data_IF_156340906696
#
_entry.id   IF_156340906696
#
_cell.length_a   1.000
_cell.length_b   1.000
_cell.length_c   1.000
_cell.angle_alpha   90.00
_cell.angle_beta   90.00
_cell.angle_gamma   90.00
#
_symmetry.space_group_name_H-M   'P 1'
#
loop_
_entity.id
_entity.type
_entity.pdbx_description
1 polymer ?
#
# COMPACT_ATOMS: atom_id res chain seq x y z
N UNK A 1 20.25 -62.58 16.17
CA UNK A 1 19.58 -62.67 17.37
C UNK A 1 19.01 -61.72 18.17
N UNK A 2 17.83 -62.16 18.32
CA UNK A 2 17.09 -61.72 19.20
C UNK A 2 16.43 -59.97 19.69
N UNK A 3 15.00 -59.85 19.27
CA UNK A 3 14.43 -59.37 19.96
C UNK A 3 13.73 -59.71 21.21
N UNK A 4 12.62 -59.19 22.01
CA UNK A 4 11.87 -58.07 22.12
C UNK A 4 11.28 -57.70 23.11
N UNK A 5 9.98 -57.10 22.88
CA UNK A 5 9.21 -56.59 24.27
C UNK A 5 8.66 -55.06 25.08
N UNK A 6 8.13 -55.10 24.35
CA UNK A 6 6.58 -54.53 25.12
C UNK A 6 6.08 -53.98 26.28
N UNK A 7 5.68 -52.94 25.81
CA UNK A 7 4.56 -52.62 27.35
C UNK A 7 3.88 -51.35 26.78
N UNK A 8 2.64 -51.79 26.18
CA UNK A 8 2.04 -50.63 25.76
C UNK A 8 0.54 -50.66 27.26
N UNK A 9 0.39 -49.28 27.85
CA UNK A 9 -1.33 -49.47 28.40
C UNK A 9 -2.05 -47.89 28.18
N UNK A 10 -2.95 -47.75 27.39
CA UNK A 10 -4.22 -47.98 27.72
C UNK A 10 -4.81 -47.16 28.98
N UNK A 11 -5.40 -46.03 28.17
CA UNK A 11 -6.88 -45.57 28.56
C UNK A 11 -7.46 -46.07 30.11
N UNK A 12 -8.61 -45.32 30.49
CA UNK A 12 -9.76 -45.03 31.53
C UNK A 12 -9.89 -44.89 32.85
N UNK A 13 -10.11 -44.38 33.43
CA UNK A 13 -10.86 -44.00 34.31
C UNK A 13 -11.44 -43.07 35.41
N UNK A 14 -11.95 -41.87 35.14
CA UNK A 14 -13.68 -41.96 35.82
C UNK A 14 -13.67 -41.53 37.06
N UNK A 15 -14.26 -41.00 37.24
CA UNK A 15 -15.64 -41.03 38.34
C UNK A 15 -15.41 -40.33 39.56
N UNK A 16 -16.11 -39.36 39.82
CA UNK A 16 -17.44 -38.36 41.10
C UNK A 16 -16.94 -38.78 41.90
N UNK A 17 -16.97 -37.87 43.16
CA UNK A 17 -18.14 -37.54 44.19
C UNK A 17 -18.94 -36.22 43.91
N UNK A 18 -19.92 -36.15 44.09
CA UNK A 18 -20.94 -35.48 44.60
C UNK A 18 -21.09 -34.82 46.53
N UNK A 19 -21.00 -33.59 46.72
CA UNK A 19 -21.50 -33.64 48.35
C UNK A 19 -22.20 -31.95 48.66
N UNK A 20 -23.44 -32.16 48.54
CA UNK A 20 -24.46 -31.47 49.13
C UNK A 20 -24.31 -29.91 50.66
N UNK A 21 -24.71 -29.09 50.63
CA UNK A 21 -24.98 -28.94 51.60
C UNK A 21 -24.64 -27.10 52.51
N UNK A 22 -25.54 -26.70 52.14
CA UNK A 22 -26.87 -26.06 53.19
C UNK A 22 -26.16 -24.21 53.59
N UNK A 23 -27.41 -23.49 53.32
CA UNK A 23 -27.47 -22.41 54.08
C UNK A 23 -27.02 -21.23 55.16
N UNK A 24 -26.70 -20.18 55.17
CA UNK A 24 -27.21 -19.79 56.37
C UNK A 24 -26.79 -17.89 56.35
N UNK A 25 -28.30 -17.40 55.75
CA UNK A 25 -28.74 -15.84 56.71
C UNK A 25 -27.46 -15.03 57.18
N UNK A 26 -27.68 -13.99 56.70
CA UNK A 26 -27.55 -12.65 57.44
C UNK A 26 -26.74 -12.14 57.61
N UNK A 27 -26.70 -10.93 56.88
CA UNK A 27 -26.69 -9.42 57.63
C UNK A 27 -25.99 -8.59 56.94
N UNK A 28 -27.18 -7.28 56.65
CA UNK A 28 -27.63 -5.96 55.67
C UNK A 28 -25.97 -4.92 56.40
N UNK A 29 -25.11 -4.71 55.52
CA UNK A 29 -24.57 -3.64 55.72
C UNK A 29 -24.25 -2.62 54.70
N UNK A 30 -25.18 -1.72 54.79
CA UNK A 30 -25.33 -0.52 53.77
C UNK A 30 -23.73 0.33 54.09
N UNK A 31 -22.96 -0.28 52.81
CA UNK A 31 -22.27 0.93 52.00
C UNK A 31 -22.59 1.97 50.98
N UNK A 32 -22.49 3.01 51.28
CA UNK A 32 -22.38 4.34 50.04
C UNK A 32 -21.55 4.17 49.13
N UNK A 33 -21.16 3.38 47.93
CA UNK A 33 -20.75 3.51 47.05
C UNK A 33 -20.59 4.74 46.15
N UNK A 34 -19.81 5.37 45.99
CA UNK A 34 -19.48 6.31 45.18
C UNK A 34 -19.72 5.77 44.01
N UNK A 35 -20.55 6.47 43.17
CA UNK A 35 -21.27 6.27 41.67
C UNK A 35 -20.11 6.12 40.94
N UNK A 36 -19.60 4.83 40.56
CA UNK A 36 -18.81 4.62 39.27
C UNK A 36 -19.90 4.66 38.40
N UNK A 37 -19.91 5.74 37.38
CA UNK A 37 -20.82 5.17 35.89
C UNK A 37 -20.30 3.75 35.43
N UNK A 38 -20.80 2.97 35.15
CA UNK A 38 -20.93 2.00 34.62
C UNK A 38 -20.95 2.42 33.24
N UNK A 39 -20.13 2.53 32.35
CA UNK A 39 -20.09 3.29 30.79
C UNK A 39 -20.64 1.42 30.43
N UNK A 40 -21.72 1.85 29.46
CA UNK A 40 -22.65 0.63 28.87
C UNK A 40 -21.98 0.24 27.83
N UNK A 41 -21.69 -1.07 27.54
CA UNK A 41 -20.60 -1.19 26.39
C UNK A 41 -21.56 -0.55 24.97
N UNK A 42 -21.57 -0.03 24.38
CA UNK A 42 -21.84 0.57 23.10
C UNK A 42 -22.53 -0.73 22.56
N UNK A 43 -24.23 -0.35 22.31
CA UNK A 43 -25.01 -1.60 21.54
C UNK A 43 -24.51 -1.93 20.33
N UNK A 44 -24.00 -3.35 20.26
CA UNK A 44 -23.58 -3.68 18.88
C UNK A 44 -24.11 -3.30 17.53
N UNK A 45 -25.00 -2.80 17.31
CA UNK A 45 -25.31 -2.00 16.61
C UNK A 45 -24.49 -0.18 16.02
N UNK A 46 -24.35 0.09 16.72
CA UNK A 46 -23.65 1.30 17.00
C UNK A 46 -21.95 1.55 16.53
N UNK A 47 -21.30 0.18 16.70
CA UNK A 47 -20.06 -0.59 15.94
C UNK A 47 -19.91 -0.16 14.29
N UNK A 48 -19.28 0.48 13.42
CA UNK A 48 -19.14 -0.18 11.97
C UNK A 48 -17.53 -0.93 12.12
N UNK A 49 -17.49 -1.80 11.24
CA UNK A 49 -16.36 -2.95 10.88
C UNK A 49 -15.80 -2.15 9.79
N UNK A 50 -14.49 -2.34 9.54
CA UNK A 50 -13.64 -1.98 9.15
C UNK A 50 -12.69 -3.57 8.75
N UNK A 51 -12.57 -3.79 7.12
CA UNK A 51 -11.81 -4.85 6.93
C UNK A 51 -10.43 -4.21 6.52
N UNK A 52 -9.47 -4.65 7.17
CA UNK A 52 -8.09 -3.74 6.51
C UNK A 52 -6.84 -5.43 5.81
N UNK A 53 -6.77 -5.04 4.16
CA UNK A 53 -5.91 -6.10 4.38
C UNK A 53 -4.66 -5.86 3.40
N UNK A 54 -3.57 -6.20 3.83
CA UNK A 54 -2.43 -5.86 3.42
C UNK A 54 -1.14 -6.80 3.13
N UNK A 55 -0.10 -6.97 3.13
CA UNK A 55 1.04 -7.93 2.43
C UNK A 55 2.08 -7.53 3.64
N UNK A 56 1.93 -7.93 5.32
CA UNK A 56 2.28 -7.40 5.96
C UNK A 56 3.31 -8.57 6.34
N UNK A 57 3.91 -9.77 5.78
CA UNK A 57 4.47 -10.57 5.39
C UNK A 57 5.38 -11.38 3.96
N UNK A 58 6.15 -12.00 4.00
CA UNK A 58 6.49 -12.09 2.54
C UNK A 58 7.37 -11.08 1.71
N UNK A 59 7.64 -10.88 0.67
CA UNK A 59 8.47 -10.08 -0.33
C UNK A 59 7.73 -8.86 -0.47
N UNK A 60 6.41 -8.82 -0.52
CA UNK A 60 5.73 -7.16 -0.28
C UNK A 60 5.85 -6.68 1.12
N UNK A 61 6.39 -6.94 2.01
CA UNK A 61 5.86 -7.09 3.61
C UNK A 61 6.53 -5.46 3.42
N UNK A 62 7.52 -4.53 2.73
CA UNK A 62 7.88 -2.93 2.66
C UNK A 62 6.48 -2.34 2.39
N UNK A 63 5.71 -2.87 2.09
CA UNK A 63 4.14 -2.22 1.29
C UNK A 63 3.29 -1.49 2.68
N UNK A 64 3.47 -3.02 3.94
CA UNK A 64 2.94 -2.46 4.91
C UNK A 64 3.83 -2.10 6.20
N UNK A 65 4.54 -1.54 5.95
CA UNK A 65 5.97 -1.20 7.11
C UNK A 65 5.05 -0.38 8.19
N UNK A 66 4.14 0.52 7.50
CA UNK A 66 3.66 1.62 8.31
C UNK A 66 2.09 1.20 8.80
N UNK A 67 1.57 0.13 8.73
CA UNK A 67 0.17 -0.28 8.89
C UNK A 67 -0.34 -0.13 10.20
N UNK A 68 1.02 -1.11 11.22
CA UNK A 68 0.27 -0.97 12.75
C UNK A 68 0.50 0.53 13.30
N UNK A 69 0.91 1.21 12.59
CA UNK A 69 1.28 2.48 13.08
C UNK A 69 -0.40 3.18 12.64
N UNK A 70 -0.31 3.48 11.56
CA UNK A 70 -1.70 3.80 11.12
C UNK A 70 -3.05 3.68 11.42
N UNK A 71 -3.01 2.09 11.84
CA UNK A 71 -4.12 1.25 12.91
C UNK A 71 -4.72 2.54 14.19
N UNK A 72 -2.90 2.48 14.54
CA UNK A 72 -2.75 2.91 16.03
C UNK A 72 -3.62 4.23 16.15
N UNK A 73 -2.86 5.41 15.07
CA UNK A 73 -3.38 6.48 14.73
C UNK A 73 -4.56 6.84 14.35
N UNK A 74 -5.14 6.17 13.54
CA UNK A 74 -7.09 6.14 13.29
C UNK A 74 -7.55 5.75 14.27
N UNK A 75 -7.21 5.00 15.09
CA UNK A 75 -8.19 4.38 16.11
C UNK A 75 -7.92 5.72 17.38
N UNK A 76 -6.67 5.94 17.84
CA UNK A 76 -6.88 7.09 18.77
C UNK A 76 -7.88 8.29 17.92
N UNK A 77 -7.32 8.70 16.70
CA UNK A 77 -7.92 10.00 16.06
C UNK A 77 -10.04 9.35 16.46
N UNK A 78 -10.21 8.11 16.46
CA UNK A 78 -11.70 8.36 16.45
C UNK A 78 -11.93 7.43 17.78
N UNK A 79 -11.02 7.92 19.13
CA UNK A 79 -11.49 7.12 19.94
C UNK A 79 -13.21 7.38 20.37
N UNK A 80 -13.60 8.91 20.32
CA UNK A 80 -14.93 9.71 20.90
C UNK A 80 -15.75 8.36 19.97
N UNK A 81 -15.64 8.15 18.61
CA UNK A 81 -16.29 7.76 17.84
C UNK A 81 -16.55 8.93 16.86
N UNK A 82 -17.33 8.96 16.01
CA UNK A 82 -17.60 10.22 14.82
C UNK A 82 -19.43 9.72 14.34
N UNK A 83 -19.99 10.80 13.80
CA UNK A 83 -21.43 11.02 13.80
C UNK A 83 -21.92 10.35 11.99
N UNK A 84 -22.22 9.49 11.92
CA UNK A 84 -23.20 8.94 10.77
C UNK A 84 -24.09 8.17 10.97
N UNK A 85 -24.91 8.01 10.02
CA UNK A 85 -26.55 7.88 10.14
C UNK A 85 -27.08 8.08 11.18
N UNK A 86 -26.77 10.10 11.66
CA UNK A 86 -27.63 10.42 12.93
C UNK A 86 -27.30 9.79 13.91
N UNK A 87 -26.45 8.84 14.05
CA UNK A 87 -25.98 8.35 15.15
C UNK A 87 -24.63 8.55 15.74
N UNK A 88 -23.83 8.42 17.15
CA UNK A 88 -22.25 8.60 17.15
C UNK A 88 -22.28 6.97 16.87
N UNK A 89 -21.15 6.87 15.90
CA UNK A 89 -20.85 5.50 16.16
C UNK A 89 -19.60 5.46 15.93
N UNK A 90 -19.08 4.34 16.55
CA UNK A 90 -17.15 3.61 16.89
C UNK A 90 -16.98 2.89 15.75
N UNK A 91 -15.62 2.92 15.81
CA UNK A 91 -15.00 1.50 14.80
C UNK A 91 -14.07 1.00 15.08
N UNK A 92 -14.69 -0.30 14.70
CA UNK A 92 -13.61 -1.64 14.57
C UNK A 92 -12.79 -1.88 13.77
N UNK A 93 -11.69 -2.14 13.54
CA UNK A 93 -10.79 -2.64 12.76
C UNK A 93 -10.35 -3.94 12.38
N UNK A 94 -10.65 -4.88 11.67
CA UNK A 94 -10.01 -6.07 11.47
C UNK A 94 -8.62 -6.38 10.46
N UNK A 95 -7.24 -6.45 10.89
CA UNK A 95 -6.67 -6.50 9.93
C UNK A 95 -6.29 -8.18 9.53
N UNK A 96 -5.92 -8.50 8.40
CA UNK A 96 -5.42 -9.44 7.45
C UNK A 96 -4.75 -9.35 6.97
N UNK A 97 -3.03 -10.28 7.42
CA UNK A 97 -2.12 -10.49 5.88
C UNK A 97 -2.48 -10.96 5.26
N UNK A 98 -2.58 -10.66 4.13
CA UNK A 98 -2.19 -11.57 2.54
C UNK A 98 -1.32 -12.58 2.37
N UNK A 99 0.11 -12.32 3.10
CA UNK A 99 1.52 -12.67 3.21
C UNK A 99 1.85 -13.12 1.78
N UNK A 100 1.91 -11.99 0.93
CA UNK A 100 2.24 -11.61 -0.31
C UNK A 100 1.45 -12.44 -1.53
N UNK A 101 0.68 -13.09 -1.04
CA UNK A 101 -0.12 -14.43 -1.82
C UNK A 101 -1.45 -13.28 -2.19
N UNK A 102 -1.53 -14.26 -3.55
CA UNK A 102 -3.43 -13.80 -3.96
C UNK A 102 -4.42 -14.59 -3.67
N UNK A 103 -3.90 -15.76 -3.37
CA UNK A 103 -5.08 -16.87 -2.59
C UNK A 103 -5.36 -16.51 -1.38
N UNK A 104 -3.94 -16.26 -0.88
CA UNK A 104 -4.10 -15.35 0.63
C UNK A 104 -5.17 -14.15 0.64
N UNK A 105 -4.81 -13.61 0.13
CA UNK A 105 -5.48 -12.54 -0.47
C UNK A 105 -6.99 -12.47 -0.28
N UNK A 106 -7.46 -13.28 -0.86
CA UNK A 106 -8.87 -14.36 -1.34
C UNK A 106 -9.64 -14.87 -0.10
N UNK A 107 -8.80 -15.64 0.17
CA UNK A 107 -9.31 -15.94 1.28
C UNK A 107 -9.62 -14.87 2.77
N UNK A 108 -8.36 -14.47 2.97
CA UNK A 108 -8.57 -13.30 4.42
C UNK A 108 -9.54 -12.62 4.14
N UNK A 109 -10.08 -12.35 2.90
CA UNK A 109 -11.19 -11.09 2.24
C UNK A 109 -12.51 -12.06 2.54
N UNK A 110 -12.52 -13.14 2.29
CA UNK A 110 -14.05 -13.97 2.25
C UNK A 110 -13.78 -14.04 3.91
N UNK A 111 -13.21 -14.39 4.73
CA UNK A 111 -13.03 -14.15 6.27
C UNK A 111 -13.69 -12.99 6.89
N UNK A 112 -13.21 -11.81 6.76
CA UNK A 112 -13.56 -10.80 6.70
C UNK A 112 -15.13 -10.68 6.17
N UNK A 113 -15.56 -10.78 5.22
CA UNK A 113 -17.19 -10.43 4.52
C UNK A 113 -17.92 -11.29 5.67
N UNK A 114 -17.55 -13.14 5.43
CA UNK A 114 -18.78 -13.87 6.06
C UNK A 114 -18.67 -14.21 7.40
N UNK A 115 -17.17 -14.40 7.99
CA UNK A 115 -16.97 -14.20 9.38
C UNK A 115 -16.98 -13.47 10.11
N UNK A 116 -16.11 -12.25 10.09
CA UNK A 116 -15.93 -10.92 10.61
C UNK A 116 -17.01 -9.95 10.49
N UNK A 117 -18.05 -10.31 9.31
CA UNK A 117 -18.99 -9.34 8.78
C UNK A 117 -18.69 -7.90 8.68
N UNK A 118 -17.59 -7.62 8.15
CA UNK A 118 -17.18 -5.64 8.30
C UNK A 118 -18.40 -5.18 6.60
N UNK A 119 -18.60 -4.20 7.22
CA UNK A 119 -19.33 -2.94 6.61
C UNK A 119 -18.13 -2.47 5.42
N UNK A 120 -17.16 -2.12 5.33
CA UNK A 120 -16.37 -2.26 4.21
C UNK A 120 -14.78 -2.37 4.58
N UNK A 121 -14.43 -2.87 3.35
CA UNK A 121 -12.97 -3.24 3.25
C UNK A 121 -11.91 -2.25 2.74
N UNK A 122 -10.71 -1.98 2.97
CA UNK A 122 -9.72 -1.13 2.64
C UNK A 122 -8.90 -1.97 2.29
N UNK A 123 -7.92 -1.89 1.32
CA UNK A 123 -6.58 -3.09 1.14
C UNK A 123 -5.19 -2.16 0.34
N UNK A 124 -4.33 -2.37 0.61
CA UNK A 124 -3.24 -1.40 0.38
C UNK A 124 -2.15 -3.27 -0.48
N UNK A 125 -1.65 -2.57 -1.40
CA UNK A 125 -0.48 -3.18 -1.91
C UNK A 125 -0.17 -3.33 -3.54
N UNK A 126 0.42 -4.80 -4.15
CA UNK A 126 0.49 -4.82 -5.50
C UNK A 126 -0.63 -5.13 -6.39
N UNK A 127 -1.03 -5.19 -7.69
CA UNK A 127 -1.98 -5.78 -8.76
C UNK A 127 -1.92 -7.11 -7.96
N UNK A 128 -1.31 -8.49 -7.56
CA UNK A 128 -1.51 -9.35 -7.36
C UNK A 128 -2.20 -9.91 -5.55
N UNK A 129 -2.13 -9.32 -5.23
CA UNK A 129 -2.88 -8.85 -3.66
C UNK A 129 -3.99 -7.76 -3.54
N UNK A 130 -3.65 -7.10 -4.26
CA UNK A 130 -5.07 -6.09 -4.10
C UNK A 130 -6.39 -6.25 -4.66
N UNK A 131 -6.15 -6.55 -6.13
CA UNK A 131 -7.12 -7.30 -7.26
C UNK A 131 -7.75 -8.21 -6.72
N UNK A 132 -8.01 -9.60 -5.78
CA UNK A 132 -8.07 -10.58 -5.26
C UNK A 132 -9.19 -10.16 -3.71
N UNK A 133 -8.65 -8.99 -3.34
CA UNK A 133 -9.34 -8.50 -2.33
C UNK A 133 -10.95 -8.13 -3.13
N UNK A 134 -10.65 -6.93 -4.11
CA UNK A 134 -11.00 -6.27 -4.33
C UNK A 134 -12.61 -7.00 -5.60
N UNK A 135 -11.70 -7.91 -5.96
CA UNK A 135 -13.31 -9.09 -7.00
C UNK A 135 -13.61 -9.78 -5.70
N UNK A 136 -13.07 -10.35 -4.43
CA UNK A 136 -14.37 -10.56 -3.58
C UNK A 136 -15.05 -9.52 -2.91
N UNK A 137 -14.98 -8.02 -2.90
CA UNK A 137 -15.35 -7.29 -2.05
C UNK A 137 -17.19 -7.29 -3.55
N UNK A 138 -16.31 -7.18 -4.59
CA UNK A 138 -17.39 -6.75 -5.68
C UNK A 138 -18.19 -8.00 -5.90
N UNK A 139 -17.51 -9.01 -5.66
CA UNK A 139 -18.30 -10.37 -6.19
C UNK A 139 -19.75 -10.16 -4.53
N UNK A 140 -19.57 -9.83 -3.45
CA UNK A 140 -20.00 -10.34 -2.38
C UNK A 140 -20.88 -8.45 -2.10
N UNK A 141 -21.22 -7.55 -2.78
CA UNK A 141 -21.96 -6.87 -2.71
C UNK A 141 -20.91 -5.96 -1.35
N UNK A 142 -19.73 -5.61 -0.91
CA UNK A 142 -19.36 -5.05 0.02
C UNK A 142 -18.43 -3.79 -0.12
N UNK A 143 -18.60 -2.60 -0.42
CA UNK A 143 -17.94 -1.57 -0.50
C UNK A 143 -16.29 -1.72 -0.23
N UNK A 144 -15.49 -1.59 -1.31
CA UNK A 144 -13.89 -1.49 -1.17
C UNK A 144 -13.06 -0.19 -1.51
N UNK A 145 -12.32 0.08 -1.41
CA UNK A 145 -11.29 0.73 -1.06
C UNK A 145 -9.94 0.57 -1.46
N UNK A 146 -9.14 0.48 -2.53
CA UNK A 146 -7.63 -0.07 -2.88
C UNK A 146 -6.60 0.80 -3.13
N UNK A 147 -5.93 0.97 -2.84
CA UNK A 147 -4.29 1.97 -2.95
C UNK A 147 -3.39 1.04 -3.76
N UNK A 148 -2.27 1.69 -3.82
CA UNK A 148 -1.01 1.15 -4.22
C UNK A 148 -0.98 0.17 -5.60
N UNK A 149 -2.28 0.06 -6.09
CA UNK A 149 -2.18 -0.70 -7.16
C UNK A 149 -2.22 0.53 -8.60
N UNK A 150 -1.52 0.45 -9.39
CA UNK A 150 -1.66 1.21 -10.73
C UNK A 150 -2.82 0.62 -11.46
N UNK A 151 -3.64 1.85 -11.59
CA UNK A 151 -4.63 1.76 -11.65
C UNK A 151 -5.45 1.07 -13.25
N UNK A 152 -4.97 0.82 -14.71
CA UNK A 152 -4.54 -0.38 -15.33
C UNK A 152 -4.76 -1.38 -14.74
N UNK A 153 -3.78 -1.77 -14.10
CA UNK A 153 -3.47 -2.97 -13.45
C UNK A 153 -5.13 -3.70 -12.87
N UNK A 154 -5.45 -2.37 -12.04
CA UNK A 154 -6.31 -2.98 -10.54
C UNK A 154 -7.43 -2.93 -12.03
N UNK A 155 -7.81 -1.70 -12.77
CA UNK A 155 -9.08 -2.17 -13.83
C UNK A 155 -9.23 -3.22 -14.57
N UNK A 156 -8.19 -2.86 -15.83
CA UNK A 156 -8.46 -3.94 -16.61
C UNK A 156 -7.72 -5.64 -16.20
N UNK A 157 -7.13 -5.73 -15.08
CA UNK A 157 -6.75 -7.03 -14.44
C UNK A 157 -7.91 -7.65 -14.08
N UNK A 158 -8.69 -6.80 -13.73
CA UNK A 158 -9.96 -7.29 -13.26
C UNK A 158 -11.19 -7.38 -13.79
N UNK A 159 -10.96 -7.16 -15.38
CA UNK A 159 -11.74 -7.29 -16.68
C UNK A 159 -13.24 -6.11 -16.23
N UNK A 160 -12.68 -4.83 -16.08
CA UNK A 160 -13.56 -4.06 -15.92
C UNK A 160 -13.80 -3.88 -17.20
N UNK A 161 -14.77 -2.99 -17.18
CA UNK A 161 -15.93 -2.29 -18.20
C UNK A 161 -15.41 -0.87 -18.50
N UNK A 162 -15.05 -0.45 -19.64
CA UNK A 162 -14.53 1.06 -19.81
C UNK A 162 -16.03 1.81 -19.52
N UNK A 163 -15.93 2.65 -19.35
CA UNK A 163 -17.16 3.75 -18.64
C UNK A 163 -18.26 3.66 -17.85
N UNK A 164 -18.17 1.97 -17.38
CA UNK A 164 -19.10 1.03 -16.33
C UNK A 164 -18.55 1.35 -15.03
N UNK A 165 -17.50 0.74 -14.33
CA UNK A 165 -16.66 0.89 -13.66
C UNK A 165 -17.02 -0.46 -12.83
N UNK A 166 -16.96 -0.22 -11.54
CA UNK A 166 -17.34 -1.39 -10.21
C UNK A 166 -18.39 -1.06 -9.76
N UNK A 167 -19.24 -1.93 -9.23
CA UNK A 167 -20.42 -1.19 -8.55
C UNK A 167 -19.77 -0.91 -6.99
N UNK A 168 -19.00 -1.62 -6.27
CA UNK A 168 -18.47 -1.29 -4.75
C UNK A 168 -17.09 -1.50 -4.69
N UNK A 169 -16.10 -1.64 -5.90
CA UNK A 169 -14.92 -1.50 -5.75
C UNK A 169 -14.46 -0.05 -6.31
N UNK A 170 -13.06 0.62 -5.10
CA UNK A 170 -13.19 1.98 -6.23
C UNK A 170 -11.06 1.47 -6.12
N UNK A 171 -10.83 2.51 -6.60
CA UNK A 171 -9.24 2.74 -6.49
C UNK A 171 -8.61 3.73 -6.78
N UNK A 172 -8.00 4.51 -5.82
CA UNK A 172 -7.07 5.82 -6.07
C UNK A 172 -5.64 5.28 -5.95
N UNK A 173 -4.99 5.64 -7.35
CA UNK A 173 -3.36 5.32 -7.65
C UNK A 173 -3.03 6.01 -8.95
N UNK A 174 -2.22 6.09 -9.02
CA UNK A 174 -1.66 6.45 -10.64
C UNK A 174 -1.58 5.00 -11.13
N UNK A 175 -1.39 5.93 -12.83
CA UNK A 175 -1.14 4.65 -13.66
C UNK A 175 0.00 4.97 -14.61
N UNK A 176 -0.12 4.67 -16.35
CA UNK A 176 1.53 4.26 -16.61
C UNK A 176 1.20 5.84 -17.41
N UNK A 177 0.75 6.14 -17.87
CA UNK A 177 0.27 8.05 -18.15
C UNK A 177 0.80 8.87 -16.82
N UNK A 178 0.71 8.65 -16.19
CA UNK A 178 1.51 9.49 -14.51
C UNK A 178 2.53 9.00 -14.50
N UNK A 179 3.38 7.77 -14.39
CA UNK A 179 4.59 7.30 -14.60
C UNK A 179 5.38 7.72 -15.67
N UNK A 180 4.92 8.13 -16.77
CA UNK A 180 5.45 8.76 -18.07
C UNK A 180 5.72 10.28 -17.55
N UNK A 181 4.64 10.94 -17.05
CA UNK A 181 4.81 12.65 -16.65
C UNK A 181 5.63 12.45 -15.05
N UNK A 182 6.22 11.54 -14.66
CA UNK A 182 7.22 11.69 -13.62
C UNK A 182 8.25 11.35 -14.31
N UNK A 183 8.67 10.58 -14.98
CA UNK A 183 9.76 10.15 -15.42
C UNK A 183 10.21 10.83 -16.76
N UNK A 184 9.89 11.14 -17.75
CA UNK A 184 10.00 11.75 -18.76
C UNK A 184 10.63 12.97 -18.54
N UNK A 185 9.98 14.03 -17.63
CA UNK A 185 10.98 15.10 -17.28
C UNK A 185 12.37 15.13 -17.02
N UNK A 186 12.23 14.21 -15.99
CA UNK A 186 14.04 13.83 -15.39
C UNK A 186 14.73 13.33 -16.33
N UNK A 187 14.00 12.24 -17.48
CA UNK A 187 15.18 12.01 -18.57
C UNK A 187 15.65 12.83 -19.77
N UNK A 188 14.53 14.10 -19.94
CA UNK A 188 14.72 15.00 -20.88
C UNK A 188 15.95 15.78 -20.17
N UNK A 189 15.76 16.09 -18.79
CA UNK A 189 16.24 17.02 -17.98
C UNK A 189 18.07 16.48 -17.42
N UNK A 190 18.14 15.54 -17.57
CA UNK A 190 19.51 14.38 -17.26
C UNK A 190 20.32 15.05 -18.47
N UNK A 191 20.06 15.18 -19.61
CA UNK A 191 20.78 15.79 -20.64
C UNK A 191 21.24 14.00 -21.87
N UNK A 192 20.96 13.33 -21.73
CA UNK A 192 21.86 12.46 -22.54
C UNK A 192 21.69 12.61 -24.27
N UNK A 193 22.33 11.84 -24.85
CA UNK A 193 22.67 11.95 -26.07
C UNK A 193 21.81 10.71 -26.76
N UNK A 194 21.71 9.84 -26.08
CA UNK A 194 21.26 8.33 -27.09
C UNK A 194 19.35 8.80 -26.36
N UNK A 195 18.52 8.52 -27.06
CA UNK A 195 17.08 8.25 -27.11
C UNK A 195 17.03 6.76 -26.13
N UNK A 196 17.71 5.86 -26.17
CA UNK A 196 17.71 4.49 -25.96
C UNK A 196 17.72 4.52 -24.36
N UNK A 197 16.57 3.38 -23.81
CA UNK A 197 16.20 3.62 -22.35
C UNK A 197 16.15 2.04 -22.14
N UNK A 198 17.00 1.22 -21.32
CA UNK A 198 17.19 0.31 -20.93
C UNK A 198 15.67 -0.40 -20.11
N UNK A 199 14.85 -1.04 -20.45
CA UNK A 199 13.56 -2.13 -19.70
C UNK A 199 14.20 -2.63 -19.11
N UNK A 200 13.99 -3.36 -18.22
CA UNK A 200 13.98 -4.78 -17.24
C UNK A 200 12.93 -4.70 -16.44
N UNK A 201 11.92 -5.74 -16.75
CA UNK A 201 11.04 -5.95 -16.29
C UNK A 201 10.54 -7.44 -16.15
N UNK A 202 10.28 -7.91 -14.23
CA UNK A 202 9.95 -9.32 -14.04
C UNK A 202 8.85 -9.64 -15.21
N UNK A 203 8.76 -11.07 -14.77
CA UNK A 203 7.02 -11.62 -15.13
C UNK A 203 5.98 -11.85 -14.27
N UNK A 204 5.60 -10.29 -13.66
CA UNK A 204 4.40 -10.48 -13.05
C UNK A 204 3.49 -9.76 -13.61
N UNK A 205 2.01 -9.26 -12.81
CA UNK A 205 1.18 -8.62 -13.03
C UNK A 205 1.56 -7.33 -13.10
N UNK A 206 2.25 -6.43 -11.69
CA UNK A 206 2.26 -5.56 -12.23
C UNK A 206 3.84 -4.86 -12.98
N UNK A 207 4.63 -4.89 -13.32
CA UNK A 207 5.68 -5.44 -14.77
C UNK A 207 5.32 -5.61 -15.90
N UNK A 208 4.26 -6.42 -15.81
CA UNK A 208 3.43 -6.58 -17.66
C UNK A 208 2.99 -5.47 -17.37
N UNK A 209 2.28 -4.73 -16.40
CA UNK A 209 1.48 -3.37 -17.22
C UNK A 209 2.34 -2.50 -17.32
N UNK A 210 3.47 -2.44 -16.74
CA UNK A 210 4.49 -1.14 -17.14
C UNK A 210 5.06 -1.83 -18.43
N UNK A 211 5.37 -3.15 -18.75
CA UNK A 211 6.00 -3.31 -20.44
C UNK A 211 5.28 -2.94 -21.63
N UNK A 212 3.84 -3.22 -21.02
CA UNK A 212 2.26 -3.39 -22.05
C UNK A 212 2.09 -1.56 -21.86
N UNK A 213 2.25 -0.95 -20.75
CA UNK A 213 1.71 0.52 -20.79
C UNK A 213 2.52 1.57 -21.14
N UNK A 214 3.76 1.31 -20.17
CA UNK A 214 4.89 2.56 -20.37
C UNK A 214 5.54 2.18 -21.57
N UNK A 215 5.72 1.31 -21.57
CA UNK A 215 6.78 1.32 -23.11
C UNK A 215 6.39 2.03 -24.63
N UNK A 216 4.71 1.69 -24.60
CA UNK A 216 4.19 2.26 -25.93
C UNK A 216 4.40 4.32 -25.55
N UNK A 217 4.35 4.55 -24.30
CA UNK A 217 3.94 6.01 -23.72
C UNK A 217 5.46 6.77 -24.35
N UNK A 218 6.59 5.66 -24.01
CA UNK A 218 7.95 6.19 -24.46
C UNK A 218 8.22 6.39 -25.53
N UNK A 219 8.22 5.46 -26.41
CA UNK A 219 7.35 5.38 -27.89
C UNK A 219 6.92 6.80 -28.53
N UNK A 220 5.89 6.82 -27.76
CA UNK A 220 4.96 7.98 -28.22
C UNK A 220 5.51 9.54 -28.04
N UNK A 221 6.59 9.53 -26.50
CA UNK A 221 7.14 10.99 -26.01
C UNK A 221 8.71 10.48 -27.36
N UNK A 222 9.21 9.85 -27.87
CA UNK A 222 10.41 9.77 -28.51
C UNK A 222 10.97 9.06 -28.18
N UNK A 223 11.63 8.12 -26.89
CA UNK A 223 12.36 7.10 -26.57
C UNK A 223 12.15 6.32 -27.29
N UNK A 224 13.37 5.63 -27.00
CA UNK A 224 13.58 4.22 -28.00
C UNK A 224 13.85 3.12 -26.40
N UNK A 225 12.96 2.07 -26.23
CA UNK A 225 12.62 1.03 -25.35
C UNK A 225 13.57 -0.23 -25.75
N UNK A 226 14.59 -0.18 -25.12
CA UNK A 226 15.60 -1.47 -25.55
C UNK A 226 14.92 -2.52 -24.20
N UNK A 227 14.03 -3.11 -24.44
CA UNK A 227 13.62 -4.21 -23.90
C UNK A 227 14.30 -5.43 -23.75
N UNK A 228 14.63 -5.50 -22.16
CA UNK A 228 15.68 -6.89 -21.79
C UNK A 228 15.18 -8.19 -21.63
N UNK A 229 13.64 -7.87 -22.15
CA UNK A 229 13.07 -9.10 -21.90
C UNK A 229 12.42 -9.81 -20.36
N UNK A 230 10.83 -10.72 -20.50
CA UNK A 230 10.79 -10.61 -19.04
C UNK A 230 11.90 -11.89 -18.59
N UNK A 231 11.62 -11.51 -17.43
CA UNK A 231 12.50 -12.41 -16.34
C UNK A 231 11.70 -13.24 -15.59
N UNK A 232 11.83 -14.03 -14.97
CA UNK A 232 11.39 -14.77 -13.85
C UNK A 232 12.02 -14.29 -12.28
N UNK A 233 10.86 -14.33 -11.49
CA UNK A 233 11.50 -13.87 -10.26
C UNK A 233 12.45 -14.80 -9.40
N UNK A 234 13.14 -13.89 -8.67
CA UNK A 234 14.26 -15.08 -8.27
C UNK A 234 15.97 -15.52 -9.44
N UNK A 235 15.22 -14.16 -9.91
CA UNK A 235 16.80 -14.72 -11.43
C UNK A 235 17.97 -13.56 -10.67
N UNK A 236 19.24 -15.15 -10.62
CA UNK A 236 20.55 -14.47 -10.22
C UNK A 236 21.30 -13.89 -11.46
N UNK A 237 21.08 -14.56 -12.40
CA UNK A 237 22.31 -13.83 -13.44
C UNK A 237 21.50 -12.87 -14.73
N UNK A 238 21.65 -12.11 -14.73
CA UNK A 238 21.07 -10.79 -15.70
C UNK A 238 22.48 -10.29 -16.38
N UNK A 239 23.35 -11.00 -16.84
CA UNK A 239 24.82 -11.06 -17.96
C UNK A 239 24.02 -10.41 -19.17
N UNK A 240 23.11 -11.01 -19.32
CA UNK A 240 22.59 -11.07 -21.24
C UNK A 240 21.73 -10.30 -21.09
N UNK A 241 21.30 -9.79 -20.19
CA UNK A 241 20.49 -7.87 -20.23
C UNK A 241 21.27 -6.77 -20.18
N UNK A 242 22.23 -7.15 -19.61
CA UNK A 242 23.13 -6.48 -18.73
C UNK A 242 24.33 -5.79 -20.54
N UNK A 243 24.45 -7.21 -20.95
CA UNK A 243 25.30 -7.01 -21.97
C UNK A 243 24.46 -6.24 -23.62
N UNK A 244 23.30 -6.67 -23.99
CA UNK A 244 22.11 -5.92 -24.64
C UNK A 244 22.21 -4.31 -24.37
N UNK A 245 21.83 -3.82 -22.90
CA UNK A 245 21.84 -2.47 -22.58
C UNK A 245 23.16 -1.88 -22.71
N UNK A 246 24.73 -2.51 -22.42
CA UNK A 246 25.81 -1.69 -22.92
C UNK A 246 25.65 -1.75 -24.54
N UNK A 247 25.59 -2.61 -25.60
CA UNK A 247 26.16 -2.73 -26.52
C UNK A 247 24.54 -1.69 -27.39
N UNK A 248 23.61 -1.66 -26.69
CA UNK A 248 22.46 -0.34 -27.82
C UNK A 248 23.01 0.84 -27.08
N UNK A 249 23.96 1.21 -26.21
CA UNK A 249 23.99 2.36 -25.95
C UNK A 249 23.15 3.21 -25.58
N UNK A 250 22.33 2.78 -24.36
CA UNK A 250 21.51 3.04 -23.37
C UNK A 250 22.21 3.87 -22.52
N UNK A 251 21.83 5.15 -22.25
CA UNK A 251 21.65 5.95 -21.45
C UNK A 251 21.23 6.09 -20.09
N UNK A 252 20.03 5.66 -20.56
CA UNK A 252 18.64 5.20 -19.04
C UNK A 252 18.25 4.11 -18.99
N UNK A 253 17.85 3.72 -17.77
CA UNK A 253 17.61 2.56 -17.17
C UNK A 253 15.99 3.03 -16.27
N UNK A 254 15.36 1.84 -16.88
CA UNK A 254 13.94 2.01 -16.02
C UNK A 254 13.20 0.17 -15.46
N UNK A 255 12.58 0.37 -14.48
CA UNK A 255 12.56 -1.14 -13.93
C UNK A 255 11.45 -0.78 -12.29
N UNK A 256 10.61 -1.86 -12.51
CA UNK A 256 9.60 -2.06 -11.66
C UNK A 256 9.80 -3.23 -10.92
N UNK A 257 10.67 -3.70 -10.55
CA UNK A 257 11.32 -5.32 -9.78
C UNK A 257 10.58 -4.77 -8.54
N UNK A 258 11.14 -6.43 -7.96
CA UNK A 258 10.81 -6.72 -6.28
C UNK A 258 12.71 -6.81 -5.95
N UNK A 259 12.32 -6.93 -4.67
CA UNK A 259 13.85 -5.92 -3.78
C UNK A 259 14.88 -7.00 -4.01
N UNK A 260 14.54 -8.32 -4.03
CA UNK A 260 15.62 -9.10 -4.36
C UNK A 260 16.32 -9.44 -5.42
N UNK A 261 16.18 -9.56 -6.80
CA UNK A 261 16.59 -9.33 -7.95
C UNK A 261 16.72 -7.93 -8.64
N UNK A 262 16.67 -6.67 -8.02
CA UNK A 262 16.90 -5.70 -8.18
C UNK A 262 18.43 -5.51 -7.85
N UNK A 263 18.56 -5.68 -6.69
CA UNK A 263 19.60 -6.03 -5.43
C UNK A 263 20.62 -6.57 -6.34
N UNK A 264 20.24 -7.90 -7.09
CA UNK A 264 21.40 -9.13 -7.94
C UNK A 264 21.69 -7.95 -9.01
N UNK A 265 20.35 -7.46 -10.05
CA UNK A 265 20.92 -7.27 -11.56
C UNK A 265 21.65 -5.13 -11.06
N UNK A 266 21.20 -5.07 -9.95
CA UNK A 266 22.15 -3.65 -10.33
C UNK A 266 23.27 -3.68 -9.56
N UNK A 267 23.61 -4.50 -8.73
CA UNK A 267 25.37 -5.12 -8.47
C UNK A 267 26.22 -5.74 -9.58
N UNK A 268 25.32 -6.68 -9.98
CA UNK A 268 25.75 -7.35 -11.38
C UNK A 268 26.29 -5.92 -12.72
N UNK A 269 25.42 -4.97 -12.44
CA UNK A 269 24.96 -3.98 -13.84
C UNK A 269 26.59 -2.95 -13.38
N UNK A 270 26.90 -2.57 -12.29
CA UNK A 270 28.05 -2.20 -11.51
C UNK A 270 29.16 -2.58 -11.84
N UNK A 271 29.43 -4.05 -11.78
CA UNK A 271 30.22 -4.41 -11.64
C UNK A 271 30.97 -5.20 -13.40
N UNK A 272 29.76 -5.17 -14.17
CA UNK A 272 29.90 -5.21 -15.72
C UNK A 272 30.10 -4.21 -16.29
N UNK A 273 30.14 -3.10 -15.82
CA UNK A 273 30.46 -1.83 -16.45
C UNK A 273 29.26 -1.29 -16.69
N UNK A 274 27.64 -1.34 -16.70
CA UNK A 274 27.09 -0.84 -17.26
C UNK A 274 25.97 0.41 -16.49
N UNK A 275 26.45 1.92 -16.98
CA UNK A 275 26.91 2.70 -15.87
C UNK A 275 25.30 3.87 -16.40
N UNK A 276 24.07 3.49 -16.92
CA UNK A 276 23.23 4.43 -17.26
C UNK A 276 23.21 5.77 -16.32
N UNK A 277 22.79 7.19 -17.44
CA UNK A 277 23.43 8.67 -16.82
C UNK A 277 22.31 8.56 -15.66
N UNK A 278 21.06 7.90 -15.61
CA UNK A 278 19.88 8.24 -14.82
C UNK A 278 19.44 6.88 -14.51
N UNK A 279 19.26 6.07 -13.47
CA UNK A 279 17.94 4.93 -13.31
C UNK A 279 16.98 5.57 -12.49
N UNK A 280 15.58 5.32 -13.50
CA UNK A 280 14.21 5.62 -12.79
C UNK A 280 13.88 4.66 -12.36
N UNK A 281 13.66 3.76 -10.55
CA UNK A 281 13.15 2.44 -10.73
C UNK A 281 11.86 2.75 -9.37
N UNK A 282 11.20 2.54 -10.21
CA UNK A 282 9.73 2.12 -9.38
C UNK A 282 9.60 0.87 -8.50
N UNK A 283 8.64 0.78 -7.34
CA UNK A 283 8.33 -0.53 -6.57
C UNK A 283 9.67 -0.63 -5.50
N UNK A 284 10.85 -1.28 -5.80
CA UNK A 284 11.71 -1.60 -5.06
C UNK A 284 12.13 -0.36 -3.97
N UNK A 285 12.68 0.78 -5.10
CA UNK A 285 13.42 1.91 -4.89
C UNK A 285 12.28 2.90 -4.11
N UNK A 286 11.14 2.50 -3.39
CA UNK A 286 9.91 3.23 -2.56
C UNK A 286 10.68 3.22 -1.09
N UNK A 287 11.61 2.42 -1.00
CA UNK A 287 11.81 2.19 0.40
C UNK A 287 13.28 2.25 1.11
N UNK A 288 13.23 2.83 2.38
CA UNK A 288 14.68 3.09 2.92
C UNK A 288 15.54 2.44 2.79
N UNK A 289 15.09 1.06 3.31
CA UNK A 289 15.75 -0.26 3.42
C UNK A 289 15.95 -0.79 2.40
N UNK A 290 15.72 -0.22 1.14
CA UNK A 290 16.66 -1.05 -0.26
C UNK A 290 17.87 -0.12 -0.64
N UNK A 291 17.49 1.85 -0.40
CA UNK A 291 18.56 2.03 -0.55
C UNK A 291 19.48 2.06 0.78
N UNK A 292 19.51 1.64 1.58
CA UNK A 292 20.19 0.98 2.79
C UNK A 292 20.94 -0.22 2.46
N UNK A 293 20.54 -1.26 1.63
CA UNK A 293 21.06 -2.43 1.25
C UNK A 293 21.73 -2.75 -0.05
N UNK A 294 21.59 -1.65 -0.40
CA UNK A 294 22.72 -0.97 -2.02
C UNK A 294 23.86 0.10 -1.57
N UNK A 295 23.62 0.31 -0.43
CA UNK A 295 24.70 1.43 0.02
C UNK A 295 24.81 1.98 -0.95
N UNK A 296 26.13 2.76 -1.34
CA UNK A 296 26.55 3.72 -2.50
C UNK A 296 26.06 3.43 -3.73
N UNK A 297 25.85 2.20 -3.73
CA UNK A 297 25.10 2.48 -5.33
C UNK A 297 23.37 2.56 -5.32
N UNK A 298 22.77 3.15 -4.23
CA UNK A 298 21.75 3.82 -4.41
C UNK A 298 21.55 5.26 -4.40
N UNK A 299 22.73 6.29 -4.00
CA UNK A 299 22.99 7.11 -4.81
C UNK A 299 22.65 7.63 -5.88
N UNK A 300 21.69 8.75 -5.88
CA UNK A 300 20.93 9.27 -7.36
C UNK A 300 20.03 8.40 -7.80
N UNK A 301 19.66 6.66 -7.27
CA UNK A 301 18.60 6.49 -8.08
C UNK A 301 17.32 7.34 -8.02
N UNK A 302 16.63 7.29 -9.00
CA UNK A 302 15.48 8.58 -9.16
C UNK A 302 14.09 6.85 -8.95
N UNK A 303 12.87 7.70 -8.03
CA UNK A 303 11.71 6.79 -8.17
C UNK A 303 10.51 7.71 -8.16
N UNK A 304 9.40 7.39 -8.00
CA UNK A 304 8.21 7.98 -8.44
C UNK A 304 8.06 7.76 -6.75
N UNK A 305 7.07 9.39 -6.63
CA UNK A 305 6.76 9.99 -5.23
C UNK A 305 5.35 10.18 -5.24
N UNK A 306 4.87 9.66 -4.80
CA UNK A 306 2.88 10.09 -4.72
C UNK A 306 2.69 10.07 -3.23
N UNK A 307 3.64 10.32 -2.31
CA UNK A 307 2.99 10.54 -1.39
C UNK A 307 4.49 10.97 -0.38
N UNK A 308 4.47 12.24 0.71
CA UNK A 308 6.11 12.64 1.07
C UNK A 308 5.47 13.45 2.02
N UNK A 309 6.41 14.02 3.27
CA UNK A 309 6.12 14.89 4.36
C UNK A 309 6.05 16.40 3.77
N UNK A 310 6.68 16.38 2.40
CA UNK A 310 6.68 17.46 1.69
C UNK A 310 5.28 17.99 1.46
N UNK A 311 4.19 17.03 0.87
CA UNK A 311 3.26 17.04 0.41
C UNK A 311 2.37 18.03 1.01
N UNK A 312 1.15 18.51 0.21
CA UNK A 312 0.73 19.85 0.90
C UNK A 312 -1.25 18.96 1.55
N UNK A 313 -1.40 17.86 1.46
CA UNK A 313 -1.92 17.13 2.40
C UNK A 313 -2.11 17.37 4.35
N UNK A 314 -3.21 17.14 3.82
CA UNK A 314 -3.84 17.22 5.75
C UNK A 314 -4.91 15.93 6.19
N UNK A 315 -4.73 15.83 7.30
CA UNK A 315 -5.53 14.97 8.08
C UNK A 315 -7.10 15.11 8.13
N UNK A 316 -8.18 14.71 7.47
CA UNK A 316 -9.60 14.85 7.94
C UNK A 316 -9.59 14.54 9.26
N UNK A 317 -8.96 13.76 9.87
CA UNK A 317 -9.22 13.82 11.39
C UNK A 317 -8.88 14.28 12.01
N UNK A 318 -7.94 14.89 12.12
CA UNK A 318 -7.27 15.83 13.08
C UNK A 318 -6.60 17.42 12.88
N UNK A 319 -6.17 17.08 10.99
CA UNK A 319 -5.63 18.29 10.45
C UNK A 319 -4.27 18.40 10.80
N UNK A 320 -3.78 16.77 10.86
CA UNK A 320 -2.21 16.88 10.83
C UNK A 320 -1.80 17.06 9.48
N UNK A 321 -0.81 17.28 9.44
CA UNK A 321 -0.06 17.78 7.74
C UNK A 321 0.84 16.39 7.61
N UNK A 322 1.07 16.16 6.21
CA UNK A 322 2.36 15.04 5.37
C UNK A 322 3.49 15.24 6.80
N UNK A 323 3.89 15.99 6.76
CA UNK A 323 5.11 16.35 7.79
C UNK A 323 4.89 15.85 8.98
N UNK A 324 3.88 16.30 9.47
CA UNK A 324 3.42 15.89 11.03
C UNK A 324 3.24 14.41 11.35
N UNK A 325 2.30 13.91 10.66
CA UNK A 325 2.39 12.44 9.97
C UNK A 325 3.85 11.70 10.24
N UNK A 326 4.66 11.88 9.36
CA UNK A 326 6.23 11.82 9.30
C UNK A 326 6.80 11.52 10.39
N UNK A 327 6.42 12.80 11.14
CA UNK A 327 7.22 12.99 12.45
C UNK A 327 6.96 12.24 13.57
N UNK A 328 5.40 11.78 13.58
CA UNK A 328 4.99 11.07 14.46
C UNK A 328 5.30 9.72 14.45
N UNK A 329 5.25 8.98 13.04
CA UNK A 329 6.11 8.10 12.60
C UNK A 329 7.38 7.85 13.11
N UNK A 330 7.99 8.50 12.91
CA UNK A 330 9.58 8.61 13.07
C UNK A 330 9.80 8.58 14.81
N UNK A 331 9.17 9.65 15.66
CA UNK A 331 9.33 9.17 16.71
C UNK A 331 8.57 7.65 17.58
N UNK A 332 7.42 7.46 16.61
CA UNK A 332 6.96 6.09 17.74
C UNK A 332 7.64 4.96 17.51
N UNK A 333 8.28 4.98 15.98
CA UNK A 333 8.62 3.64 15.67
C UNK A 333 10.14 3.73 15.40
N UNK A 334 11.01 4.75 15.09
CA UNK A 334 12.46 4.66 15.30
C UNK A 334 12.41 4.49 13.66
N UNK A 335 11.59 4.80 12.85
CA UNK A 335 12.36 4.27 11.51
C UNK A 335 11.62 5.71 10.64
N UNK A 336 12.60 5.51 9.45
CA UNK A 336 12.26 6.68 8.27
C UNK A 336 10.64 6.13 7.59
N UNK A 337 9.87 7.52 7.30
CA UNK A 337 8.53 7.39 6.34
C UNK A 337 8.85 6.63 4.87
N UNK A 338 7.45 5.69 4.90
CA UNK A 338 7.73 5.95 3.69
C UNK A 338 6.18 5.71 3.10
N UNK A 339 6.18 5.80 1.82
CA UNK A 339 5.41 6.64 1.05
C UNK A 339 3.86 5.59 0.91
N UNK A 340 3.46 4.39 1.48
CA UNK A 340 2.39 3.71 1.47
C UNK A 340 2.15 4.26 2.91
N UNK A 341 3.09 5.19 3.81
CA UNK A 341 1.97 5.54 5.52
C UNK A 341 1.33 6.71 4.91
N UNK A 342 1.66 7.10 4.24
CA UNK A 342 0.44 8.89 4.16
C UNK A 342 -1.15 7.63 2.74
N UNK A 343 -0.57 7.14 1.82
CA UNK A 343 -2.15 5.97 1.33
C UNK A 343 -2.54 5.34 2.02
N UNK A 344 -2.03 4.59 3.13
CA UNK A 344 -2.71 3.39 4.13
C UNK A 344 -3.44 4.64 5.18
N UNK A 345 -2.79 5.45 5.28
CA UNK A 345 -3.72 6.64 6.14
C UNK A 345 -5.07 7.46 5.49
N UNK A 346 -5.14 7.33 4.16
CA UNK A 346 -6.12 7.83 3.55
C UNK A 346 -7.31 6.94 3.11
N UNK A 347 -6.73 5.82 2.97
CA UNK A 347 -7.88 4.50 3.50
C UNK A 347 -8.76 4.57 4.05
N UNK A 348 -8.68 4.75 5.41
CA UNK A 348 -9.24 5.15 6.68
C UNK A 348 -9.79 6.69 6.49
N UNK A 349 -9.59 7.69 6.26
CA UNK A 349 -9.87 8.97 6.13
C UNK A 349 -11.10 8.85 4.97
N UNK A 350 -10.60 8.20 3.83
CA UNK A 350 -12.08 7.69 2.64
C UNK A 350 -12.94 7.03 3.35
N UNK A 351 -12.88 5.86 3.82
CA UNK A 351 -13.60 5.19 4.34
C UNK A 351 -14.63 5.19 5.43
N UNK A 352 -14.18 6.45 6.28
CA UNK A 352 -15.10 7.27 7.27
C UNK A 352 -15.37 8.70 6.89
N UNK A 353 -15.44 9.29 5.87
CA UNK A 353 -15.86 10.33 4.68
C UNK A 353 -17.07 9.30 4.15
N UNK A 354 -17.29 8.11 3.62
CA UNK A 354 -18.22 7.19 3.13
C UNK A 354 -19.24 6.64 4.00
N UNK A 355 -18.90 6.54 5.18
CA UNK A 355 -19.74 6.30 6.45
C UNK A 355 -20.81 7.73 6.96
N UNK A 356 -19.93 8.67 6.73
CA UNK A 356 -20.56 9.89 7.41
C UNK A 356 -21.34 10.18 6.18
N UNK A 357 -21.13 9.95 4.69
CA UNK A 357 -21.95 10.89 3.94
C UNK A 357 -23.42 9.83 3.88
N UNK A 358 -23.37 8.44 3.91
CA UNK A 358 -24.38 7.81 4.01
C UNK A 358 -25.52 7.92 5.11
N UNK A 359 -26.95 7.69 4.37
CA UNK A 359 -27.69 8.29 5.23
C UNK A 359 -28.23 6.99 6.66
N UNK A 360 -27.85 5.72 6.14
CA UNK A 360 -27.56 4.71 6.31
C UNK A 360 -25.89 3.91 6.24
N UNK A 361 -25.00 4.24 7.17
CA UNK A 361 -23.79 3.53 7.05
C UNK A 361 -23.57 2.31 6.97
N UNK A 362 -24.74 1.53 7.42
CA UNK A 362 -24.60 -0.27 6.90
C UNK A 362 -24.99 -0.61 5.71
N UNK A 363 -25.95 0.08 5.01
CA UNK A 363 -26.13 -0.19 3.75
C UNK A 363 -25.17 0.31 2.30
N UNK A 364 -25.37 -1.11 2.43
CA UNK A 364 -23.68 -1.01 1.24
C UNK A 364 -24.11 -0.71 0.05
N UNK A 365 -24.69 -0.17 -0.75
CA UNK A 365 -24.67 0.17 -1.96
C UNK A 365 -25.09 1.54 -1.65
N UNK A 366 -25.65 2.53 -0.53
CA UNK A 366 -25.25 3.88 -0.14
C UNK A 366 -23.46 4.21 -0.14
N UNK A 367 -23.39 3.40 0.54
CA UNK A 367 -21.79 3.21 1.09
C UNK A 367 -21.14 3.37 -0.53
N UNK A 368 -21.09 2.37 -1.25
CA UNK A 368 -20.47 2.34 -2.08
C UNK A 368 -20.42 3.55 -2.76
N UNK A 369 -21.89 4.01 -3.65
CA UNK A 369 -22.35 5.21 -3.82
C UNK A 369 -21.11 6.25 -3.48
N UNK A 370 -21.34 6.72 -2.29
CA UNK A 370 -20.56 7.78 -1.24
C UNK A 370 -18.74 7.62 -1.90
N UNK A 371 -18.40 6.20 -2.22
CA UNK A 371 -16.98 5.97 -2.18
C UNK A 371 -16.62 6.61 -3.67
N UNK A 372 -17.81 6.44 -4.82
CA UNK A 372 -17.32 6.60 -6.25
C UNK A 372 -18.10 8.32 -6.52
N UNK A 373 -19.01 8.30 -5.74
CA UNK A 373 -18.67 9.93 -5.91
C UNK A 373 -18.21 11.13 -5.24
N UNK A 374 -17.12 10.71 -4.36
CA UNK A 374 -16.49 11.17 -3.36
C UNK A 374 -15.45 12.05 -3.81
N UNK A 375 -15.59 13.37 -3.92
CA UNK A 375 -14.34 14.14 -3.53
C UNK A 375 -14.07 14.66 -2.27
N UNK A 376 -12.41 14.55 -2.03
CA UNK A 376 -11.98 14.41 -0.54
C UNK A 376 -10.66 14.79 -0.89
N UNK A 377 -10.14 16.48 -0.07
CA UNK A 377 -8.43 17.18 0.32
C UNK A 377 -8.03 16.24 1.92
N UNK A 378 -7.22 14.76 1.42
CA UNK A 378 -7.14 14.03 2.68
C UNK A 378 -5.21 14.41 2.66
N UNK A 379 -4.57 13.02 3.48
CA UNK A 379 -3.43 13.00 3.52
C UNK A 379 -2.73 12.34 2.37
N UNK A 380 -3.31 11.94 1.51
CA UNK A 380 -2.74 11.76 0.44
C UNK A 380 -2.78 12.85 -0.97
N UNK A 381 -3.29 14.44 -0.54
CA UNK A 381 -3.52 15.69 -1.67
C UNK A 381 -5.27 15.43 -1.80
N UNK A 382 -5.78 16.08 -2.89
CA UNK A 382 -6.66 15.96 -3.38
C UNK A 382 -7.10 14.78 -4.41
N UNK A 383 -8.35 14.08 -3.88
CA UNK A 383 -8.24 12.78 -4.75
C UNK A 383 -9.55 13.06 -5.09
N UNK A 384 -9.93 13.03 -6.82
CA UNK A 384 -11.75 13.07 -6.64
C UNK A 384 -11.88 12.01 -7.59
N UNK A 385 -12.82 11.07 -7.10
CA UNK A 385 -13.49 9.70 -7.93
C UNK A 385 -14.04 9.68 -8.63
N UNK A 386 -14.67 11.11 -9.02
CA UNK A 386 -15.29 11.13 -10.29
C UNK A 386 -14.71 12.03 -11.86
N UNK A 387 -13.46 12.23 -11.27
CA UNK A 387 -12.61 13.05 -12.37
C UNK A 387 -11.84 11.91 -13.43
N UNK A 388 -11.48 10.77 -12.36
CA UNK A 388 -10.65 9.48 -13.18
C UNK A 388 -11.20 9.11 -14.10
N UNK A 389 -10.09 8.31 -15.16
CA UNK A 389 -9.85 8.06 -16.57
C UNK A 389 -11.07 6.65 -16.17
N UNK A 390 -11.56 6.01 -15.10
CA UNK A 390 -12.51 4.94 -15.28
C UNK A 390 -13.70 5.43 -13.71
N UNK A 391 -15.07 5.25 -13.39
CA UNK A 391 -15.56 5.45 -12.99
C UNK A 391 -15.26 4.79 -11.17
N UNK A 392 -15.07 5.84 -10.46
CA UNK A 392 -14.55 4.98 -9.16
C UNK A 392 -13.18 5.14 -9.33
N UNK A 393 -12.40 5.54 -9.68
CA UNK A 393 -10.95 5.52 -9.74
C UNK A 393 -10.68 7.40 -9.60
N UNK A 394 -10.00 7.48 -8.51
CA UNK A 394 -9.06 8.92 -8.41
C UNK A 394 -7.73 8.75 -8.71
N UNK A 395 -7.30 9.65 -9.35
CA UNK A 395 -5.85 9.43 -9.88
C UNK A 395 -4.53 10.56 -8.63
N UNK A 396 -3.57 10.21 -8.54
CA UNK A 396 -2.63 10.74 -7.66
C UNK A 396 -1.87 10.78 -8.87
N UNK A 397 -1.10 12.01 -8.71
CA UNK A 397 -0.04 12.83 -9.66
C UNK A 397 1.81 12.14 -9.08
N UNK A 398 2.50 11.54 -9.17
CA UNK A 398 3.79 11.37 -8.56
C UNK A 398 4.47 12.37 -8.98
N UNK A 399 5.68 12.78 -7.88
CA UNK A 399 6.93 13.77 -8.21
C UNK A 399 8.43 12.75 -8.51
N UNK A 400 8.95 13.23 -8.92
CA UNK A 400 10.53 12.85 -9.46
C UNK A 400 11.18 13.12 -7.85
N UNK A 401 11.56 11.94 -7.19
CA UNK A 401 12.68 11.65 -6.53
C UNK A 401 13.92 11.05 -6.33
N UNK A 402 15.16 11.80 -5.98
CA UNK A 402 16.13 10.36 -5.96
C UNK A 402 16.98 10.27 -4.26
N UNK A 403 16.87 9.23 -3.95
CA UNK A 403 18.33 9.09 -2.89
C UNK A 403 19.13 9.44 -3.13
N UNK A 404 19.27 10.04 -1.37
CA UNK A 404 20.78 10.74 -1.57
C UNK A 404 21.02 10.43 0.24
N UNK A 405 22.53 10.03 0.24
CA UNK A 405 22.76 10.31 1.94
C UNK A 405 21.95 11.31 2.88
N UNK A 406 21.56 10.91 3.49
CA UNK A 406 20.88 11.44 4.59
C UNK A 406 21.08 12.12 5.58
N UNK A 407 20.70 12.91 6.78
CA UNK A 407 21.01 13.85 8.03
C UNK A 407 20.71 12.87 8.96
N UNK A 408 19.26 12.61 9.25
CA UNK A 408 18.65 11.89 10.23
C UNK A 408 18.80 10.48 10.14
N UNK A 409 18.72 9.64 8.85
CA UNK A 409 18.45 8.29 8.40
C UNK A 409 19.92 8.61 7.59
N UNK A 410 20.34 7.26 7.52
CA UNK A 410 21.22 6.93 6.04
C UNK A 410 21.17 7.12 4.58
N UNK A 411 19.53 7.03 4.26
CA UNK A 411 19.48 7.65 2.72
C UNK A 411 18.02 8.37 3.37
N UNK A 412 17.70 9.70 2.56
CA UNK A 412 16.88 10.49 2.24
C UNK A 412 16.79 10.91 0.30
N UNK A 413 15.47 10.86 0.86
CA UNK A 413 14.55 11.27 -0.33
C UNK A 413 14.81 12.66 -1.05
N UNK A 414 15.47 13.15 -1.62
CA UNK A 414 15.28 14.67 -2.19
C UNK A 414 14.23 14.73 -4.06
N UNK A 415 13.01 15.36 -3.53
CA UNK A 415 12.32 15.64 -4.49
C UNK A 415 13.08 16.67 -5.70
N UNK A 416 13.23 16.24 -6.92
CA UNK A 416 14.14 17.05 -7.62
C UNK A 416 13.46 17.17 -9.37
N UNK A 417 12.49 16.82 -9.10
CA UNK A 417 11.08 17.01 -10.41
C UNK A 417 9.67 17.17 -9.93
N UNK A 418 8.87 18.35 -10.16
CA UNK A 418 7.71 18.14 -10.00
C UNK A 418 6.66 18.91 -10.94
N UNK A 419 7.07 17.98 -12.07
CA UNK A 419 6.52 18.71 -13.76
C UNK A 419 5.05 18.20 -13.16
N UNK A 420 4.91 16.92 -12.86
CA UNK A 420 3.44 16.29 -12.70
C UNK A 420 2.60 16.84 -11.28
N UNK A 421 3.13 17.60 -10.53
CA UNK A 421 2.75 18.05 -9.45
C UNK A 421 3.14 19.34 -9.03
N UNK A 422 2.74 20.59 -9.46
CA UNK A 422 3.36 22.23 -8.92
C UNK A 422 3.29 22.31 -7.31
N UNK A 423 2.64 21.57 -6.70
CA UNK A 423 1.75 21.66 -5.20
C UNK A 423 3.51 21.08 -4.21
N UNK A 424 4.21 20.05 -4.62
CA UNK A 424 5.07 19.35 -4.04
C UNK A 424 6.29 20.45 -4.34
N UNK A 425 7.25 20.80 -3.42
CA UNK A 425 8.45 21.99 -3.87
C UNK A 425 9.51 20.64 -4.17
N UNK A 426 10.16 21.45 -4.76
CA UNK A 426 11.92 21.08 -5.43
C UNK A 426 12.56 21.54 -4.12
N UNK A 427 13.43 20.15 -3.57
CA UNK A 427 14.42 20.23 -3.04
C UNK A 427 15.61 20.12 -3.24
N UNK A 428 15.61 19.86 -4.46
CA UNK A 428 17.37 20.07 -5.26
C UNK A 428 17.46 19.40 -6.49
N UNK A 429 18.67 19.94 -6.98
CA UNK A 429 18.80 19.49 -8.45
C UNK A 429 18.69 18.04 -8.90
N UNK A 430 18.43 18.02 -9.96
CA UNK A 430 18.52 16.33 -10.52
C UNK A 430 20.18 16.10 -10.75
N UNK A 431 20.24 14.99 -10.25
CA UNK A 431 21.89 14.12 -10.53
C UNK A 431 21.93 13.16 -11.47
N UNK A 432 22.97 12.95 -12.17
CA UNK A 432 23.51 11.88 -12.67
C UNK A 432 23.27 10.21 -11.89
N UNK A 433 22.78 9.67 -11.46
CA UNK A 433 22.82 8.08 -10.79
C UNK A 433 24.82 7.82 -10.87
N UNK A 434 24.79 7.78 -11.55
CA UNK A 434 26.89 7.06 -11.61
C UNK A 434 27.51 8.99 -12.07
N UNK A 435 27.38 9.68 -10.82
CA UNK A 435 28.40 11.02 -10.98
C UNK A 435 29.93 11.02 -10.40
#
# INVERSE_FOLDING_TARGET
VSDPISGGMSRRTVLKSAGVGAAALGSSALLTSCGIKSSTPPASGDTLKIGFVSPQTGPLAGFAGSDSFVVKQVMAALEKGFKAGGKTRKIEIVVKDTQSSATRASEVTKSLITSDKVDLVVSSGTPDTGNPVADQCEAAGVPNVTTIVPWEAWFFGRKGKPGVGFKYSTNFFFGMKEFGECFFPMWDQIGVTSKNVACLYPDDTDANAFRNGLIPLMKDAGWNAIDGGAYADGTTDFSAQISKFKSSGAELYTNAPIPPDFQTYWKQAAQQGFRPKLATVAKVMLFPSEAEALGQLSNNIATDIWWSPFGPGKSVFNGDTCQQLADKYASDTGKQWTQALGSVYSLFEIAIQAFKGASDPKDKDEVADQLKNMKIDCISGNLDFTAGPQPGIAIQHPVGGQWRPGKKFPWDITIVDNSADKTVPVGGDLQPTFA
#
